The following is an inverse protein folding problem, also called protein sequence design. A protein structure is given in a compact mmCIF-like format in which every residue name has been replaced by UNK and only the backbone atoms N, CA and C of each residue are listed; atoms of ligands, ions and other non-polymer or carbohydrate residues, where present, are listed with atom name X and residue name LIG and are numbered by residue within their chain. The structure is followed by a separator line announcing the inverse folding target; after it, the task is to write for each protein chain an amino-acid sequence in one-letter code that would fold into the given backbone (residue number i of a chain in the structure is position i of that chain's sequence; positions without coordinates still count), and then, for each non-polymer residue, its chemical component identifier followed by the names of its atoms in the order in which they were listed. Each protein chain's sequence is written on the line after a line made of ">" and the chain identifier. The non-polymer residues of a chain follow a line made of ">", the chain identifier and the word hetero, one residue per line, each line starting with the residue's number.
data_IF_866716684113
#
_entry.id   IF_866716684113
#
_cell.length_a   1.000
_cell.length_b   1.000
_cell.length_c   1.000
_cell.angle_alpha   90.00
_cell.angle_beta   90.00
_cell.angle_gamma   90.00
#
_symmetry.space_group_name_H-M   'P 1'
#
loop_
_entity.id
_entity.type
_entity.pdbx_description
1 polymer ?
2 polymer ?
3 non-polymer ?
4 non-polymer ?
5 water ?
#
# COMPACT_ATOMS: atom_id res chain seq x y z
N UNK A 1 1.45 32.23 -29.26
CA UNK A 1 1.27 32.98 -28.00
C UNK A 1 0.78 32.03 -26.94
N UNK A 2 0.80 32.51 -25.69
CA UNK A 2 0.53 31.69 -24.51
C UNK A 2 -0.76 32.13 -23.82
N UNK A 3 -1.64 31.20 -23.45
CA UNK A 3 -2.77 31.59 -22.57
C UNK A 3 -2.19 31.85 -21.19
N UNK A 4 -2.46 33.03 -20.61
CA UNK A 4 -2.02 33.29 -19.25
C UNK A 4 -2.51 32.24 -18.25
N UNK A 5 -1.64 31.88 -17.31
CA UNK A 5 -1.98 30.91 -16.28
C UNK A 5 -3.32 31.27 -15.61
N UNK A 6 -3.49 32.53 -15.25
CA UNK A 6 -4.68 32.98 -14.53
C UNK A 6 -5.95 32.90 -15.39
N UNK A 7 -5.79 32.74 -16.69
CA UNK A 7 -6.95 32.60 -17.57
C UNK A 7 -7.39 31.13 -17.67
N UNK A 8 -6.59 30.21 -17.12
CA UNK A 8 -6.96 28.80 -17.18
C UNK A 8 -7.99 28.43 -16.13
N UNK A 9 -8.91 27.49 -16.46
CA UNK A 9 -9.91 26.99 -15.49
C UNK A 9 -9.31 26.44 -14.19
N UNK A 10 -10.09 26.48 -13.11
CA UNK A 10 -9.60 26.05 -11.80
C UNK A 10 -9.06 24.60 -11.83
N UNK A 11 -9.79 23.74 -12.53
CA UNK A 11 -9.40 22.35 -12.84
C UNK A 11 -7.95 22.20 -13.30
N UNK A 12 -7.44 23.20 -14.01
CA UNK A 12 -6.08 23.16 -14.56
C UNK A 12 -5.01 23.78 -13.66
N UNK A 13 -5.41 24.40 -12.57
CA UNK A 13 -4.48 25.13 -11.72
C UNK A 13 -3.65 24.16 -10.88
N UNK A 14 -2.33 24.40 -10.84
CA UNK A 14 -1.41 23.52 -10.10
C UNK A 14 -1.71 23.51 -8.61
N UNK A 15 -2.27 24.62 -8.11
CA UNK A 15 -2.55 24.81 -6.67
C UNK A 15 -3.99 24.42 -6.27
N UNK A 16 -4.71 23.74 -7.16
CA UNK A 16 -6.05 23.26 -6.84
C UNK A 16 -5.97 21.76 -6.60
N UNK A 17 -6.23 21.33 -5.37
CA UNK A 17 -6.07 19.93 -4.96
C UNK A 17 -7.42 19.24 -4.74
N UNK A 18 -8.49 19.81 -5.27
CA UNK A 18 -9.76 19.08 -5.32
C UNK A 18 -10.06 18.35 -4.01
N UNK A 19 -10.04 17.01 -4.04
CA UNK A 19 -10.51 16.17 -2.93
C UNK A 19 -9.44 15.80 -1.90
N UNK A 20 -8.33 16.51 -1.91
CA UNK A 20 -7.30 16.43 -0.88
C UNK A 20 -7.89 16.38 0.54
N UNK A 21 -7.67 15.27 1.27
CA UNK A 21 -8.21 15.22 2.63
C UNK A 21 -7.43 16.09 3.62
N UNK A 22 -7.98 16.24 4.82
CA UNK A 22 -7.46 17.15 5.85
C UNK A 22 -5.97 16.95 6.14
N UNK A 23 -5.59 15.70 6.45
CA UNK A 23 -4.23 15.42 6.90
C UNK A 23 -3.17 15.70 5.84
N UNK A 24 -3.56 15.71 4.57
CA UNK A 24 -2.62 16.03 3.50
C UNK A 24 -2.34 17.53 3.52
N UNK A 25 -3.41 18.33 3.53
CA UNK A 25 -3.27 19.79 3.51
C UNK A 25 -2.30 20.19 4.61
N UNK A 26 -2.48 19.59 5.78
CA UNK A 26 -1.57 19.78 6.90
C UNK A 26 -0.14 19.51 6.43
N UNK A 27 0.08 18.32 5.87
CA UNK A 27 1.39 17.91 5.38
C UNK A 27 1.96 18.82 4.29
N UNK A 28 1.10 19.41 3.46
CA UNK A 28 1.56 20.19 2.28
C UNK A 28 1.90 21.67 2.56
N UNK A 29 1.20 22.29 3.50
CA UNK A 29 1.42 23.72 3.80
C UNK A 29 2.60 23.86 4.76
N UNK A 30 3.74 24.35 4.25
CA UNK A 30 4.99 24.41 5.04
C UNK A 30 5.15 25.76 5.75
N UNK A 31 5.35 26.81 4.95
CA UNK A 31 5.71 28.15 5.45
C UNK A 31 4.54 29.11 5.43
N UNK A 32 4.65 30.18 6.23
CA UNK A 32 3.60 31.19 6.35
C UNK A 32 3.27 31.79 4.99
N UNK A 33 2.00 31.71 4.62
CA UNK A 33 1.53 32.24 3.35
C UNK A 33 1.35 31.19 2.27
N UNK A 34 1.87 29.97 2.50
CA UNK A 34 1.67 28.81 1.61
C UNK A 34 0.18 28.58 1.48
N UNK A 35 -0.27 28.23 0.28
CA UNK A 35 -1.69 28.03 0.08
C UNK A 35 -2.07 27.10 -1.08
N UNK A 36 -3.31 26.63 -1.02
CA UNK A 36 -3.89 25.86 -2.09
C UNK A 36 -5.38 26.16 -2.13
N UNK A 37 -6.06 25.71 -3.17
CA UNK A 37 -7.52 25.70 -3.19
C UNK A 37 -7.97 24.24 -3.34
N UNK A 38 -9.10 23.94 -2.70
CA UNK A 38 -9.62 22.59 -2.67
C UNK A 38 -11.11 22.73 -2.64
N UNK A 39 -11.80 21.63 -2.91
CA UNK A 39 -13.24 21.57 -2.79
C UNK A 39 -13.53 21.08 -1.37
N UNK A 40 -14.66 21.51 -0.83
CA UNK A 40 -15.08 21.13 0.53
C UNK A 40 -15.39 19.62 0.61
N UNK A 44 -20.96 21.96 -4.29
CA UNK A 44 -19.58 22.45 -4.20
C UNK A 44 -19.48 23.72 -3.35
N UNK A 45 -18.41 23.79 -2.57
CA UNK A 45 -17.93 25.04 -2.00
C UNK A 45 -16.42 24.89 -2.00
N UNK A 46 -15.74 25.73 -2.78
CA UNK A 46 -14.27 25.71 -2.82
C UNK A 46 -13.71 26.40 -1.58
N UNK A 47 -12.51 25.98 -1.18
CA UNK A 47 -11.90 26.43 0.07
C UNK A 47 -10.45 26.83 -0.16
N UNK A 48 -10.08 27.98 0.41
CA UNK A 48 -8.74 28.51 0.34
C UNK A 48 -8.02 28.26 1.66
N UNK A 49 -7.07 27.32 1.66
CA UNK A 49 -6.34 26.93 2.86
C UNK A 49 -4.94 27.54 2.86
N UNK A 50 -4.77 28.61 3.64
CA UNK A 50 -3.52 29.37 3.70
C UNK A 50 -2.62 28.91 4.85
N UNK A 56 -2.66 26.75 9.45
CA UNK A 56 -3.65 26.29 8.46
C UNK A 56 -5.07 26.80 8.74
N UNK A 57 -5.39 27.95 8.16
CA UNK A 57 -6.73 28.52 8.22
C UNK A 57 -7.40 28.22 6.90
N UNK A 58 -8.71 28.00 6.94
CA UNK A 58 -9.46 27.53 5.77
C UNK A 58 -10.59 28.51 5.44
N UNK A 59 -10.45 29.23 4.34
CA UNK A 59 -11.39 30.29 3.97
C UNK A 59 -12.31 29.87 2.83
N UNK A 60 -13.61 29.84 3.12
CA UNK A 60 -14.60 29.40 2.13
C UNK A 60 -14.77 30.49 1.09
N UNK A 61 -14.68 30.09 -0.17
CA UNK A 61 -14.88 31.00 -1.28
C UNK A 61 -16.35 31.00 -1.68
N UNK A 66 -22.52 36.16 -10.48
CA UNK A 66 -21.58 35.05 -10.73
C UNK A 66 -20.11 35.50 -10.68
N UNK A 67 -19.70 36.02 -9.53
CA UNK A 67 -18.31 36.44 -9.30
C UNK A 67 -17.86 36.01 -7.89
N UNK A 68 -16.62 35.52 -7.79
CA UNK A 68 -16.08 34.92 -6.56
C UNK A 68 -15.34 35.91 -5.65
N UNK A 69 -15.46 35.71 -4.33
CA UNK A 69 -14.91 36.67 -3.37
C UNK A 69 -14.67 36.08 -1.98
N UNK A 70 -14.07 36.89 -1.10
CA UNK A 70 -13.87 36.54 0.31
C UNK A 70 -14.51 37.56 1.26
N UNK A 75 -14.46 37.85 -8.40
CA UNK A 75 -13.96 38.04 -9.75
C UNK A 75 -14.65 37.00 -10.62
N UNK A 76 -14.51 37.12 -11.95
CA UNK A 76 -15.17 36.11 -12.79
C UNK A 76 -14.83 34.66 -12.43
N UNK A 77 -13.62 34.40 -11.93
CA UNK A 77 -13.20 33.04 -11.57
C UNK A 77 -12.25 32.97 -10.37
N UNK A 78 -12.06 31.79 -9.79
CA UNK A 78 -11.22 31.66 -8.59
C UNK A 78 -9.70 31.90 -8.84
N UNK A 79 -9.19 31.55 -10.03
CA UNK A 79 -7.81 31.95 -10.34
C UNK A 79 -7.63 33.48 -10.47
N UNK A 80 -8.63 34.16 -11.03
CA UNK A 80 -8.66 35.62 -11.02
C UNK A 80 -8.58 36.20 -9.61
N UNK A 81 -9.30 35.59 -8.68
CA UNK A 81 -9.30 36.02 -7.28
C UNK A 81 -7.93 35.80 -6.65
N UNK A 82 -7.42 34.58 -6.79
CA UNK A 82 -6.15 34.18 -6.19
C UNK A 82 -4.99 35.05 -6.63
N UNK A 83 -4.99 35.37 -7.92
CA UNK A 83 -3.95 36.21 -8.48
C UNK A 83 -4.05 37.63 -7.93
N UNK A 84 -5.26 38.18 -7.91
CA UNK A 84 -5.47 39.49 -7.31
C UNK A 84 -4.88 39.54 -5.90
N UNK A 85 -5.22 38.54 -5.09
CA UNK A 85 -4.77 38.47 -3.70
C UNK A 85 -3.23 38.43 -3.59
N UNK A 86 -2.62 37.58 -4.39
CA UNK A 86 -1.16 37.47 -4.45
C UNK A 86 -0.55 38.78 -4.98
N UNK A 87 -1.02 39.22 -6.14
CA UNK A 87 -0.53 40.43 -6.77
C UNK A 87 -0.55 41.56 -5.77
N UNK A 88 -1.75 41.89 -5.29
CA UNK A 88 -1.95 43.05 -4.40
C UNK A 88 -1.43 42.83 -2.97
N UNK A 89 -1.30 41.57 -2.55
CA UNK A 89 -0.86 41.24 -1.18
C UNK A 89 -1.81 41.79 -0.10
N UNK A 90 -3.09 41.93 -0.45
CA UNK A 90 -4.12 42.34 0.50
C UNK A 90 -4.61 41.10 1.25
N UNK A 91 -5.11 41.29 2.49
CA UNK A 91 -5.44 40.15 3.35
C UNK A 91 -6.75 39.46 3.00
N UNK A 92 -6.94 38.28 3.59
CA UNK A 92 -8.18 37.54 3.47
C UNK A 92 -9.09 37.91 4.64
N UNK A 96 -9.23 38.25 8.65
CA UNK A 96 -8.35 37.27 9.27
C UNK A 96 -6.99 37.87 9.61
N UNK A 97 -6.48 38.73 8.73
CA UNK A 97 -5.09 39.18 8.77
C UNK A 97 -4.23 38.37 7.81
N UNK A 98 -4.66 37.15 7.51
CA UNK A 98 -3.88 36.22 6.68
C UNK A 98 -3.69 36.74 5.26
N UNK A 99 -2.45 36.62 4.76
CA UNK A 99 -2.05 37.09 3.41
C UNK A 99 -1.25 35.98 2.71
N UNK A 100 -1.36 35.93 1.39
CA UNK A 100 -0.76 34.83 0.61
C UNK A 100 0.71 35.09 0.27
N UNK A 101 1.49 34.01 0.16
CA UNK A 101 2.91 34.12 -0.24
C UNK A 101 3.23 33.22 -1.42
N UNK A 102 2.86 31.94 -1.32
CA UNK A 102 3.25 30.92 -2.29
C UNK A 102 2.21 29.80 -2.43
N UNK A 103 1.65 29.71 -3.63
CA UNK A 103 0.79 28.60 -4.00
C UNK A 103 1.55 27.26 -4.00
N UNK A 104 0.99 26.29 -3.28
CA UNK A 104 1.56 24.96 -3.16
C UNK A 104 1.01 24.02 -4.27
N UNK A 105 1.89 23.49 -5.15
CA UNK A 105 1.42 22.68 -6.28
C UNK A 105 1.11 21.25 -5.88
N UNK A 106 0.40 20.53 -6.75
CA UNK A 106 0.19 19.09 -6.58
C UNK A 106 1.50 18.41 -6.85
N UNK A 107 1.75 17.26 -6.22
CA UNK A 107 2.98 16.50 -6.51
C UNK A 107 2.82 15.74 -7.82
N UNK A 108 3.89 15.06 -8.22
CA UNK A 108 3.96 14.50 -9.55
C UNK A 108 3.07 13.28 -9.73
N UNK A 109 2.51 12.78 -8.62
CA UNK A 109 1.75 11.58 -8.67
C UNK A 109 0.28 11.83 -8.90
N UNK A 110 -0.18 13.08 -8.73
CA UNK A 110 -1.62 13.36 -8.83
C UNK A 110 -2.04 13.24 -10.31
N UNK A 111 -3.08 12.43 -10.55
CA UNK A 111 -3.69 12.19 -11.85
C UNK A 111 -5.12 12.63 -11.81
N UNK A 112 -5.59 13.27 -12.88
CA UNK A 112 -6.99 13.59 -13.03
C UNK A 112 -7.83 12.34 -13.31
N UNK A 113 -9.09 12.36 -12.86
CA UNK A 113 -9.98 11.19 -13.03
C UNK A 113 -10.16 10.80 -14.50
N UNK A 114 -10.05 11.78 -15.40
CA UNK A 114 -10.33 11.57 -16.81
C UNK A 114 -9.17 10.94 -17.53
N UNK A 115 -8.01 10.85 -16.88
CA UNK A 115 -6.87 10.13 -17.46
C UNK A 115 -6.99 8.64 -17.26
N UNK A 116 -8.01 8.21 -16.52
CA UNK A 116 -8.24 6.82 -16.20
C UNK A 116 -9.59 6.36 -16.78
N UNK A 117 -9.63 5.20 -17.46
CA UNK A 117 -10.86 4.52 -17.85
C UNK A 117 -11.05 3.35 -16.88
N UNK A 118 -12.07 3.46 -16.04
CA UNK A 118 -12.39 2.43 -15.04
C UNK A 118 -12.99 1.19 -15.67
N UNK A 119 -12.51 0.05 -15.22
CA UNK A 119 -13.01 -1.22 -15.69
C UNK A 119 -13.68 -1.94 -14.55
N UNK A 120 -13.85 -3.25 -14.71
CA UNK A 120 -14.59 -4.05 -13.77
C UNK A 120 -13.81 -4.34 -12.46
N UNK A 121 -14.59 -4.63 -11.41
CA UNK A 121 -14.06 -4.93 -10.11
C UNK A 121 -13.27 -6.24 -10.18
N UNK A 122 -12.10 -6.24 -9.54
CA UNK A 122 -11.22 -7.41 -9.47
C UNK A 122 -10.94 -7.78 -8.00
N UNK A 123 -11.41 -6.98 -7.06
CA UNK A 123 -11.26 -7.34 -5.67
C UNK A 123 -11.87 -6.39 -4.72
N UNK A 124 -11.66 -6.69 -3.45
CA UNK A 124 -12.11 -5.79 -2.42
C UNK A 124 -11.35 -5.85 -1.11
N UNK A 125 -11.47 -4.76 -0.34
CA UNK A 125 -10.86 -4.66 0.96
C UNK A 125 -11.66 -3.72 1.84
N UNK A 126 -11.01 -3.22 2.87
CA UNK A 126 -11.68 -2.45 3.92
C UNK A 126 -12.15 -1.12 3.41
N UNK A 127 -11.41 -0.54 2.45
CA UNK A 127 -11.77 0.75 1.89
C UNK A 127 -12.75 0.60 0.75
N UNK A 128 -12.82 -0.60 0.22
CA UNK A 128 -13.79 -0.93 -0.80
C UNK A 128 -13.16 -1.66 -1.96
N UNK A 129 -13.60 -1.34 -3.15
CA UNK A 129 -13.29 -2.15 -4.32
C UNK A 129 -11.93 -1.79 -4.92
N UNK A 130 -11.33 -2.80 -5.50
CA UNK A 130 -10.28 -2.65 -6.49
C UNK A 130 -10.84 -3.02 -7.86
N UNK A 131 -10.48 -2.22 -8.86
CA UNK A 131 -10.97 -2.36 -10.22
C UNK A 131 -9.79 -2.50 -11.14
N UNK A 132 -10.00 -3.14 -12.28
CA UNK A 132 -9.09 -2.92 -13.41
C UNK A 132 -9.39 -1.56 -14.05
N UNK A 133 -8.38 -1.03 -14.73
CA UNK A 133 -8.56 0.16 -15.55
C UNK A 133 -7.53 0.23 -16.66
N UNK A 134 -7.62 1.29 -17.44
CA UNK A 134 -6.61 1.64 -18.40
C UNK A 134 -6.32 3.10 -18.28
N UNK A 135 -5.08 3.43 -18.55
CA UNK A 135 -4.69 4.80 -18.79
C UNK A 135 -5.13 5.20 -20.15
N UNK A 136 -5.89 6.29 -20.23
CA UNK A 136 -6.44 6.74 -21.51
C UNK A 136 -5.36 7.10 -22.54
N UNK A 137 -4.25 7.70 -22.10
CA UNK A 137 -3.27 8.25 -23.04
C UNK A 137 -2.51 7.17 -23.78
N UNK A 138 -2.23 6.03 -23.16
CA UNK A 138 -1.45 4.99 -23.85
C UNK A 138 -1.93 3.54 -23.64
N UNK A 139 -3.14 3.38 -23.10
CA UNK A 139 -3.76 2.04 -22.91
C UNK A 139 -3.13 1.11 -21.92
N UNK A 140 -2.31 1.64 -21.02
CA UNK A 140 -1.71 0.82 -19.99
C UNK A 140 -2.79 0.30 -19.06
N UNK A 141 -2.75 -1.00 -18.79
CA UNK A 141 -3.72 -1.59 -17.88
C UNK A 141 -3.24 -1.30 -16.48
N UNK A 142 -4.21 -1.05 -15.59
CA UNK A 142 -3.91 -0.65 -14.23
C UNK A 142 -4.90 -1.26 -13.26
N UNK A 143 -4.44 -1.40 -12.02
CA UNK A 143 -5.30 -1.65 -10.86
C UNK A 143 -5.61 -0.32 -10.14
N UNK A 144 -6.84 -0.18 -9.71
CA UNK A 144 -7.40 1.05 -9.14
C UNK A 144 -8.10 0.70 -7.83
N UNK A 145 -7.46 1.10 -6.74
CA UNK A 145 -7.96 0.98 -5.37
C UNK A 145 -8.79 2.20 -5.06
N UNK A 146 -10.04 1.94 -4.67
CA UNK A 146 -10.98 2.97 -4.40
C UNK A 146 -11.24 3.02 -2.91
N UNK A 147 -11.66 4.21 -2.48
CA UNK A 147 -12.09 4.48 -1.13
C UNK A 147 -13.55 4.93 -1.12
N UNK A 148 -14.37 4.18 -0.42
CA UNK A 148 -15.75 4.57 -0.12
C UNK A 148 -15.81 6.00 0.42
N UNK A 153 -15.22 9.00 9.32
CA UNK A 153 -14.20 8.96 8.28
C UNK A 153 -12.75 8.94 8.81
N UNK A 154 -12.53 8.28 9.95
CA UNK A 154 -11.17 8.13 10.49
C UNK A 154 -10.35 7.18 9.60
N UNK A 155 -10.91 6.01 9.30
CA UNK A 155 -10.26 5.07 8.40
C UNK A 155 -10.01 5.73 7.05
N UNK A 156 -10.99 6.50 6.58
CA UNK A 156 -10.85 7.29 5.35
C UNK A 156 -9.54 8.07 5.31
N UNK A 157 -9.15 8.60 6.47
CA UNK A 157 -7.87 9.30 6.61
C UNK A 157 -6.64 8.38 6.45
N UNK A 158 -6.80 7.08 6.72
CA UNK A 158 -5.73 6.09 6.53
C UNK A 158 -5.59 5.61 5.07
N UNK A 159 -6.54 5.94 4.22
CA UNK A 159 -6.57 5.39 2.87
C UNK A 159 -5.29 5.67 2.06
N UNK A 160 -4.78 6.89 2.14
CA UNK A 160 -3.69 7.28 1.25
C UNK A 160 -2.35 6.78 1.77
N UNK A 161 -2.37 6.06 2.89
CA UNK A 161 -1.16 5.46 3.44
C UNK A 161 -0.43 4.65 2.37
N UNK A 162 -1.16 3.77 1.68
CA UNK A 162 -0.55 2.90 0.70
C UNK A 162 0.18 3.72 -0.36
N UNK A 163 -0.41 4.85 -0.77
CA UNK A 163 0.20 5.77 -1.74
C UNK A 163 1.47 6.46 -1.18
N UNK A 164 1.37 7.02 0.02
CA UNK A 164 2.56 7.63 0.65
C UNK A 164 3.77 6.67 0.66
N UNK A 165 3.50 5.43 1.06
CA UNK A 165 4.50 4.40 1.17
C UNK A 165 5.07 4.13 -0.22
N UNK A 166 4.20 3.76 -1.16
CA UNK A 166 4.62 3.25 -2.49
C UNK A 166 5.27 4.25 -3.44
N UNK A 167 4.96 5.54 -3.26
CA UNK A 167 5.63 6.64 -3.97
C UNK A 167 7.16 6.56 -3.90
N UNK A 168 7.64 6.12 -2.74
CA UNK A 168 9.05 6.10 -2.46
C UNK A 168 9.76 4.88 -3.07
N UNK A 169 9.04 3.90 -3.64
CA UNK A 169 9.67 2.63 -4.05
C UNK A 169 9.66 2.36 -5.54
N UNK A 170 10.53 1.44 -5.93
CA UNK A 170 10.52 0.92 -7.29
C UNK A 170 11.35 -0.36 -7.23
N UNK A 171 10.70 -1.51 -7.39
CA UNK A 171 11.40 -2.78 -7.28
C UNK A 171 10.61 -3.81 -8.08
N UNK A 172 11.34 -4.75 -8.76
CA UNK A 172 10.65 -5.71 -9.65
C UNK A 172 9.59 -6.62 -8.99
N UNK A 173 9.68 -6.78 -7.68
CA UNK A 173 8.79 -7.70 -6.94
C UNK A 173 7.91 -6.97 -5.90
N UNK A 174 7.74 -5.67 -6.11
CA UNK A 174 6.81 -4.83 -5.39
C UNK A 174 5.90 -4.14 -6.43
N UNK A 175 4.59 -4.18 -6.21
CA UNK A 175 3.65 -3.47 -7.07
C UNK A 175 3.96 -1.96 -7.13
N UNK A 176 4.13 -1.49 -8.36
CA UNK A 176 4.46 -0.08 -8.65
C UNK A 176 3.28 0.87 -8.57
N UNK A 177 3.48 2.01 -7.94
CA UNK A 177 2.50 3.08 -7.94
C UNK A 177 2.60 3.85 -9.23
N UNK A 178 1.45 4.09 -9.85
CA UNK A 178 1.37 4.87 -11.08
C UNK A 178 0.83 6.29 -10.79
N UNK A 179 -0.16 6.39 -9.94
CA UNK A 179 -0.67 7.70 -9.57
C UNK A 179 -1.78 7.74 -8.55
N UNK A 180 -2.15 8.94 -8.14
CA UNK A 180 -3.18 9.12 -7.12
C UNK A 180 -4.25 10.10 -7.62
N UNK A 181 -5.49 9.65 -7.61
CA UNK A 181 -6.62 10.47 -8.06
C UNK A 181 -7.35 11.08 -6.87
N UNK A 182 -6.87 12.25 -6.46
CA UNK A 182 -7.39 12.96 -5.33
C UNK A 182 -8.08 14.28 -5.74
N UNK A 183 -8.31 14.51 -7.04
CA UNK A 183 -8.96 15.76 -7.52
C UNK A 183 -10.48 15.74 -7.37
N UNK A 184 -11.08 14.56 -7.22
CA UNK A 184 -12.53 14.37 -7.12
C UNK A 184 -12.76 13.16 -6.23
N UNK A 185 -13.99 13.01 -5.77
CA UNK A 185 -14.48 11.82 -5.13
C UNK A 185 -15.06 10.93 -6.23
N UNK A 186 -14.89 9.60 -6.11
CA UNK A 186 -14.17 8.93 -5.04
C UNK A 186 -12.70 8.91 -5.32
N UNK A 187 -11.91 8.97 -4.26
CA UNK A 187 -10.46 8.90 -4.36
C UNK A 187 -9.96 7.54 -4.80
N UNK A 188 -8.97 7.54 -5.69
CA UNK A 188 -8.30 6.35 -6.14
C UNK A 188 -6.78 6.38 -5.97
N UNK A 189 -6.25 5.19 -5.77
CA UNK A 189 -4.85 4.90 -5.90
C UNK A 189 -4.64 3.96 -7.08
N UNK A 190 -3.84 4.42 -8.05
CA UNK A 190 -3.62 3.70 -9.32
C UNK A 190 -2.25 3.00 -9.32
N UNK A 191 -2.29 1.69 -9.57
CA UNK A 191 -1.12 0.85 -9.50
C UNK A 191 -1.01 0.03 -10.76
N UNK A 192 0.18 -0.55 -10.97
CA UNK A 192 0.35 -1.51 -12.04
C UNK A 192 -0.62 -2.68 -11.89
N UNK A 193 -1.10 -3.17 -13.00
CA UNK A 193 -1.94 -4.36 -13.00
C UNK A 193 -1.04 -5.58 -13.21
N UNK A 194 -1.21 -6.55 -12.31
CA UNK A 194 -0.43 -7.76 -12.30
C UNK A 194 -1.43 -8.83 -12.64
N UNK A 195 -1.44 -9.16 -13.93
CA UNK A 195 -2.62 -9.75 -14.59
C UNK A 195 -2.96 -11.19 -14.30
N UNK A 196 -2.04 -11.92 -13.65
CA UNK A 196 -2.25 -13.34 -13.33
C UNK A 196 -2.97 -13.51 -12.01
N UNK A 197 -3.17 -12.41 -11.28
CA UNK A 197 -3.98 -12.38 -10.05
C UNK A 197 -3.26 -12.80 -8.80
N UNK A 198 -4.01 -13.11 -7.76
CA UNK A 198 -3.40 -13.38 -6.46
C UNK A 198 -2.73 -14.78 -6.45
N UNK A 199 -1.70 -14.91 -5.61
CA UNK A 199 -0.81 -16.06 -5.62
C UNK A 199 -1.50 -17.27 -4.98
N UNK A 200 -2.40 -17.03 -4.03
CA UNK A 200 -3.17 -18.13 -3.39
C UNK A 200 -4.05 -18.82 -4.44
N UNK A 201 -4.81 -18.04 -5.20
CA UNK A 201 -5.64 -18.60 -6.29
C UNK A 201 -4.79 -19.34 -7.32
N UNK A 202 -3.69 -18.70 -7.71
CA UNK A 202 -2.68 -19.30 -8.60
C UNK A 202 -2.18 -20.71 -8.16
N UNK A 203 -1.74 -20.78 -6.91
CA UNK A 203 -1.35 -22.05 -6.32
C UNK A 203 -2.47 -23.09 -6.38
N UNK A 204 -3.69 -22.64 -6.13
CA UNK A 204 -4.82 -23.55 -5.99
C UNK A 204 -5.32 -23.94 -7.35
N UNK A 205 -5.06 -23.12 -8.35
CA UNK A 205 -5.60 -23.38 -9.66
C UNK A 205 -4.56 -23.93 -10.65
N UNK A 206 -3.31 -23.52 -10.53
CA UNK A 206 -2.23 -23.92 -11.47
C UNK A 206 -1.15 -24.78 -10.81
N UNK A 207 -1.24 -24.90 -9.49
CA UNK A 207 -0.15 -25.44 -8.68
C UNK A 207 0.24 -26.85 -9.00
N UNK A 208 -0.73 -27.64 -9.50
CA UNK A 208 -0.56 -29.06 -9.73
C UNK A 208 0.29 -29.34 -10.95
N UNK A 209 0.48 -28.34 -11.80
CA UNK A 209 1.29 -28.50 -12.98
C UNK A 209 2.64 -27.83 -12.78
N UNK A 210 2.80 -27.12 -11.65
CA UNK A 210 3.98 -26.30 -11.38
C UNK A 210 5.17 -27.16 -10.91
N UNK A 211 6.35 -26.86 -11.43
CA UNK A 211 7.58 -27.46 -10.97
C UNK A 211 8.02 -26.78 -9.67
N UNK A 212 8.71 -27.55 -8.84
CA UNK A 212 9.20 -27.02 -7.56
C UNK A 212 10.20 -25.87 -7.78
N UNK A 213 11.02 -26.01 -8.82
CA UNK A 213 11.96 -24.96 -9.23
C UNK A 213 11.25 -23.62 -9.54
N UNK A 214 10.09 -23.68 -10.18
CA UNK A 214 9.30 -22.47 -10.38
C UNK A 214 8.79 -21.93 -9.06
N UNK A 215 8.30 -22.80 -8.18
CA UNK A 215 7.84 -22.35 -6.86
C UNK A 215 8.98 -21.69 -6.07
N UNK A 216 10.18 -22.28 -6.13
CA UNK A 216 11.40 -21.70 -5.52
C UNK A 216 11.70 -20.31 -6.09
N UNK A 217 11.53 -20.15 -7.39
CA UNK A 217 11.77 -18.82 -7.97
C UNK A 217 10.78 -17.80 -7.44
N UNK A 218 9.52 -18.21 -7.38
CA UNK A 218 8.44 -17.30 -6.95
C UNK A 218 8.56 -16.88 -5.49
N UNK A 219 8.97 -17.79 -4.60
CA UNK A 219 9.17 -17.40 -3.19
C UNK A 219 10.47 -16.58 -3.04
N UNK A 220 11.42 -16.84 -3.92
CA UNK A 220 12.59 -15.96 -4.01
C UNK A 220 12.25 -14.54 -4.46
N UNK A 221 11.36 -14.40 -5.41
CA UNK A 221 10.80 -13.08 -5.78
C UNK A 221 10.24 -12.40 -4.56
N UNK A 222 9.46 -13.14 -3.78
CA UNK A 222 8.85 -12.57 -2.57
C UNK A 222 9.91 -12.15 -1.54
N UNK A 223 10.92 -12.98 -1.38
CA UNK A 223 12.04 -12.62 -0.48
C UNK A 223 12.81 -11.35 -0.96
N UNK A 224 13.06 -11.27 -2.26
CA UNK A 224 13.73 -10.09 -2.85
C UNK A 224 12.92 -8.83 -2.52
N UNK A 225 11.60 -8.91 -2.68
CA UNK A 225 10.70 -7.80 -2.36
C UNK A 225 10.74 -7.42 -0.88
N UNK A 226 10.67 -8.41 0.00
CA UNK A 226 10.75 -8.17 1.41
C UNK A 226 12.09 -7.61 1.89
N UNK A 227 13.20 -8.11 1.31
CA UNK A 227 14.54 -7.58 1.57
C UNK A 227 14.57 -6.11 1.20
N UNK A 228 14.02 -5.80 0.03
CA UNK A 228 13.83 -4.43 -0.36
C UNK A 228 13.04 -3.63 0.71
N UNK A 229 11.89 -4.13 1.14
CA UNK A 229 11.11 -3.40 2.18
C UNK A 229 11.89 -3.16 3.45
N UNK A 230 12.63 -4.17 3.89
CA UNK A 230 13.43 -3.95 5.09
C UNK A 230 14.49 -2.87 4.92
N UNK A 231 15.10 -2.78 3.74
CA UNK A 231 16.08 -1.75 3.49
C UNK A 231 15.43 -0.37 3.54
N UNK A 232 14.14 -0.30 3.23
CA UNK A 232 13.36 0.93 3.23
C UNK A 232 12.69 1.24 4.59
N UNK A 233 12.98 0.44 5.60
CA UNK A 233 12.38 0.53 6.92
C UNK A 233 10.87 0.32 6.89
N UNK A 234 10.41 -0.45 5.91
CA UNK A 234 9.00 -0.76 5.78
C UNK A 234 8.67 -2.11 6.42
N UNK A 235 7.57 -2.11 7.15
CA UNK A 235 7.04 -3.28 7.84
C UNK A 235 5.65 -3.50 7.22
N UNK A 236 5.46 -4.63 6.54
CA UNK A 236 4.28 -4.83 5.71
C UNK A 236 3.04 -5.16 6.54
N UNK A 237 3.20 -6.09 7.46
CA UNK A 237 2.15 -6.50 8.41
C UNK A 237 1.00 -7.36 7.86
N UNK A 238 0.92 -7.58 6.55
CA UNK A 238 -0.10 -8.49 6.01
C UNK A 238 0.48 -9.34 4.86
N UNK A 239 1.69 -9.85 5.06
CA UNK A 239 2.29 -10.73 4.07
C UNK A 239 1.58 -12.08 4.12
N UNK A 240 1.13 -12.55 2.93
CA UNK A 240 0.40 -13.81 2.69
C UNK A 240 0.29 -14.06 1.19
N UNK A 241 0.13 -15.33 0.78
CA UNK A 241 -0.13 -15.63 -0.63
C UNK A 241 -1.27 -14.75 -1.21
N UNK A 242 -2.36 -14.56 -0.48
CA UNK A 242 -3.48 -13.72 -0.96
C UNK A 242 -3.11 -12.30 -1.30
N UNK A 243 -2.01 -11.82 -0.73
CA UNK A 243 -1.57 -10.43 -1.00
C UNK A 243 -0.38 -10.34 -1.94
N UNK A 244 0.03 -11.48 -2.48
CA UNK A 244 0.99 -11.53 -3.55
C UNK A 244 0.26 -11.77 -4.85
N UNK A 245 0.89 -11.26 -5.90
CA UNK A 245 0.27 -11.20 -7.22
C UNK A 245 1.28 -11.80 -8.23
N UNK A 246 0.77 -12.41 -9.28
CA UNK A 246 1.57 -13.17 -10.27
C UNK A 246 1.41 -12.55 -11.65
N UNK A 247 2.53 -12.20 -12.27
CA UNK A 247 2.52 -11.74 -13.68
C UNK A 247 2.22 -12.89 -14.64
N UNK A 248 1.98 -12.52 -15.89
CA UNK A 248 1.77 -13.46 -16.97
C UNK A 248 3.03 -14.34 -17.21
N UNK A 249 4.16 -13.92 -16.65
CA UNK A 249 5.39 -14.72 -16.71
C UNK A 249 5.77 -15.35 -15.36
N UNK A 250 4.82 -15.45 -14.43
CA UNK A 250 5.05 -16.03 -13.07
C UNK A 250 6.11 -15.33 -12.24
N UNK A 251 6.27 -14.03 -12.48
CA UNK A 251 6.99 -13.20 -11.54
C UNK A 251 6.00 -12.82 -10.46
N UNK A 252 6.41 -12.96 -9.20
CA UNK A 252 5.63 -12.61 -8.03
C UNK A 252 5.94 -11.20 -7.56
N UNK A 253 4.87 -10.44 -7.27
CA UNK A 253 4.95 -9.08 -6.70
C UNK A 253 4.09 -8.98 -5.43
N UNK A 254 4.64 -8.31 -4.43
CA UNK A 254 3.98 -8.11 -3.19
C UNK A 254 3.06 -6.89 -3.32
N UNK A 255 1.83 -7.02 -2.78
CA UNK A 255 0.83 -5.97 -2.88
C UNK A 255 0.23 -5.72 -1.52
N UNK A 256 -0.92 -5.07 -1.54
CA UNK A 256 -1.70 -4.58 -0.38
C UNK A 256 -0.84 -4.05 0.75
N UNK A 257 -0.36 -2.85 0.50
CA UNK A 257 0.39 -2.10 1.52
C UNK A 257 -0.48 -1.24 2.47
N UNK A 258 -1.77 -1.58 2.59
CA UNK A 258 -2.70 -0.75 3.42
C UNK A 258 -2.38 -0.74 4.92
N UNK A 259 -1.81 -1.83 5.44
CA UNK A 259 -1.46 -1.93 6.86
C UNK A 259 0.00 -1.59 7.11
N UNK A 260 0.76 -1.26 6.07
CA UNK A 260 2.21 -1.18 6.14
C UNK A 260 2.59 0.09 6.86
N UNK A 261 3.74 0.04 7.53
CA UNK A 261 4.25 1.16 8.33
C UNK A 261 5.75 1.35 8.11
N UNK A 262 6.19 2.60 8.11
CA UNK A 262 7.61 2.93 7.94
C UNK A 262 8.15 3.37 9.28
N UNK A 263 9.17 2.68 9.77
CA UNK A 263 9.76 3.00 11.07
C UNK A 263 11.28 2.96 10.98
N UNK A 264 11.91 4.12 11.07
CA UNK A 264 13.39 4.24 11.07
C UNK A 264 14.06 3.38 12.10
N UNK A 265 13.40 3.21 13.23
CA UNK A 265 13.99 2.49 14.33
C UNK A 265 13.50 1.08 14.35
N UNK A 266 12.68 0.73 13.36
CA UNK A 266 12.48 -0.65 12.95
C UNK A 266 11.36 -1.42 13.62
N UNK A 267 10.63 -0.74 14.49
CA UNK A 267 9.56 -1.38 15.19
C UNK A 267 8.39 -0.47 15.07
N UNK A 268 7.28 -1.03 14.62
CA UNK A 268 6.02 -0.34 14.74
C UNK A 268 5.26 -0.92 15.91
N UNK A 269 4.95 -0.03 16.88
CA UNK A 269 4.11 -0.27 18.05
C UNK A 269 2.63 0.07 17.78
N UNK A 270 1.79 -0.95 17.80
CA UNK A 270 0.38 -0.77 17.51
C UNK A 270 -0.16 0.30 18.45
N UNK A 271 -0.94 1.24 17.91
CA UNK A 271 -1.31 2.52 18.60
C UNK A 271 -2.40 2.53 19.69
N UNK A 272 -3.22 1.49 19.77
CA UNK A 272 -4.32 1.56 20.74
C UNK A 272 -5.65 1.55 20.00
N UNK A 273 -6.61 0.79 20.52
CA UNK A 273 -7.86 0.55 19.79
C UNK A 273 -7.92 -0.79 19.13
N UNK A 274 -9.12 -1.20 18.66
CA UNK A 274 -9.24 -2.48 17.92
C UNK A 274 -8.38 -2.55 16.66
N UNK A 275 -7.90 -3.76 16.35
CA UNK A 275 -7.01 -4.02 15.22
C UNK A 275 -7.53 -5.21 14.50
N UNK A 276 -7.29 -5.25 13.19
CA UNK A 276 -7.77 -6.32 12.38
C UNK A 276 -6.57 -7.22 12.13
N UNK A 277 -6.60 -8.45 12.64
CA UNK A 277 -5.38 -9.25 12.69
C UNK A 277 -5.53 -10.50 11.88
N UNK A 278 -4.64 -10.72 10.90
CA UNK A 278 -4.65 -12.01 10.22
C UNK A 278 -3.97 -13.07 11.06
N UNK A 279 -4.73 -13.61 11.99
CA UNK A 279 -4.12 -14.40 13.07
C UNK A 279 -3.11 -15.48 12.67
N UNK A 280 -3.50 -16.39 11.79
CA UNK A 280 -2.58 -17.49 11.38
C UNK A 280 -1.30 -17.16 10.60
N UNK A 281 -1.17 -15.91 10.13
CA UNK A 281 0.06 -15.37 9.54
C UNK A 281 0.82 -14.46 10.51
N UNK A 282 0.28 -14.22 11.70
CA UNK A 282 0.86 -13.19 12.61
C UNK A 282 1.74 -13.79 13.73
N UNK A 283 2.97 -13.25 13.86
CA UNK A 283 3.90 -13.60 14.93
C UNK A 283 3.35 -13.37 16.33
N UNK A 284 3.71 -14.23 17.29
CA UNK A 284 3.13 -14.10 18.62
C UNK A 284 3.28 -12.72 19.27
N UNK A 285 4.46 -12.12 19.17
CA UNK A 285 4.70 -10.80 19.78
C UNK A 285 3.94 -9.66 19.06
N UNK A 286 3.67 -9.81 17.77
CA UNK A 286 2.90 -8.78 17.06
C UNK A 286 1.46 -8.91 17.53
N UNK A 287 0.98 -10.15 17.57
CA UNK A 287 -0.40 -10.40 17.93
C UNK A 287 -0.65 -9.97 19.36
N UNK A 288 0.11 -10.51 20.30
CA UNK A 288 -0.26 -10.29 21.68
C UNK A 288 0.35 -9.06 22.38
N UNK A 289 1.45 -8.49 21.86
CA UNK A 289 1.99 -7.23 22.39
C UNK A 289 2.03 -6.09 21.37
N UNK A 290 1.60 -6.34 20.14
CA UNK A 290 1.56 -5.30 19.11
C UNK A 290 2.92 -4.81 18.68
N UNK A 291 3.96 -5.64 18.85
CA UNK A 291 5.27 -5.35 18.28
C UNK A 291 5.41 -5.93 16.85
N UNK A 292 5.30 -5.04 15.85
CA UNK A 292 5.54 -5.35 14.44
C UNK A 292 6.95 -4.93 14.02
N UNK A 293 7.60 -5.79 13.25
CA UNK A 293 8.97 -5.55 12.82
C UNK A 293 9.20 -6.35 11.54
N UNK A 294 10.31 -6.10 10.86
CA UNK A 294 10.67 -6.98 9.77
C UNK A 294 10.74 -8.43 10.29
N UNK A 295 11.09 -8.61 11.58
CA UNK A 295 11.12 -9.98 12.16
C UNK A 295 9.75 -10.61 12.25
N UNK A 296 8.72 -9.81 12.50
CA UNK A 296 7.36 -10.36 12.46
C UNK A 296 6.94 -10.62 11.02
N UNK A 297 7.40 -9.78 10.09
CA UNK A 297 7.18 -10.05 8.69
C UNK A 297 7.81 -11.37 8.26
N UNK A 298 8.92 -11.74 8.88
CA UNK A 298 9.61 -12.96 8.56
C UNK A 298 8.78 -14.16 8.96
N UNK A 299 8.11 -14.03 10.09
CA UNK A 299 7.17 -15.07 10.49
C UNK A 299 6.14 -15.33 9.40
N UNK A 300 5.52 -14.25 8.91
CA UNK A 300 4.48 -14.38 7.89
C UNK A 300 5.07 -15.01 6.63
N UNK A 301 6.34 -14.67 6.34
CA UNK A 301 7.03 -15.29 5.19
C UNK A 301 7.15 -16.81 5.37
N UNK A 302 7.54 -17.26 6.56
CA UNK A 302 7.47 -18.68 6.94
C UNK A 302 6.13 -19.31 6.52
N UNK A 303 5.04 -18.63 6.83
CA UNK A 303 3.70 -19.14 6.52
C UNK A 303 3.47 -19.14 5.02
N UNK A 304 3.86 -18.07 4.34
CA UNK A 304 3.86 -18.00 2.85
C UNK A 304 4.63 -19.16 2.19
N UNK A 305 5.79 -19.50 2.75
CA UNK A 305 6.52 -20.67 2.27
C UNK A 305 5.67 -21.93 2.42
N UNK A 306 4.93 -22.00 3.53
CA UNK A 306 4.12 -23.19 3.79
C UNK A 306 2.96 -23.23 2.79
N UNK A 307 2.40 -22.06 2.49
CA UNK A 307 1.27 -22.00 1.58
C UNK A 307 1.68 -22.43 0.21
N UNK A 308 2.89 -22.00 -0.17
CA UNK A 308 3.44 -22.28 -1.48
C UNK A 308 3.69 -23.77 -1.70
N UNK A 309 4.43 -24.38 -0.79
CA UNK A 309 4.83 -25.77 -0.96
C UNK A 309 3.75 -26.78 -0.58
N UNK A 310 2.64 -26.27 -0.06
CA UNK A 310 1.36 -27.00 0.09
C UNK A 310 0.43 -26.81 -1.13
N UNK A 311 0.86 -26.02 -2.12
CA UNK A 311 0.01 -25.62 -3.26
C UNK A 311 -1.28 -24.98 -2.80
N UNK A 312 -1.15 -24.15 -1.77
CA UNK A 312 -2.21 -23.25 -1.35
C UNK A 312 -3.20 -23.79 -0.34
N UNK A 313 -2.78 -24.77 0.43
CA UNK A 313 -3.60 -25.23 1.54
C UNK A 313 -3.81 -24.08 2.53
N UNK A 314 -4.88 -24.16 3.30
CA UNK A 314 -5.14 -23.25 4.42
C UNK A 314 -4.28 -23.66 5.62
N UNK A 315 -3.59 -22.71 6.27
CA UNK A 315 -2.73 -23.11 7.40
C UNK A 315 -3.54 -23.36 8.69
N UNK A 316 -3.11 -24.34 9.47
CA UNK A 316 -3.77 -24.82 10.69
C UNK A 316 -5.24 -25.11 10.42
N UNK A 317 -5.53 -25.96 9.41
CA UNK A 317 -6.90 -26.08 8.86
C UNK A 317 -7.97 -26.56 9.83
N UNK A 318 -7.57 -27.27 10.88
CA UNK A 318 -8.52 -27.76 11.87
C UNK A 318 -8.48 -26.99 13.19
N UNK A 319 -7.77 -25.86 13.24
CA UNK A 319 -7.72 -25.03 14.45
C UNK A 319 -8.41 -23.73 14.17
N UNK A 320 -9.22 -23.27 15.12
CA UNK A 320 -9.73 -21.91 15.03
C UNK A 320 -8.54 -20.93 15.19
N UNK A 321 -8.81 -19.64 15.02
CA UNK A 321 -7.76 -18.63 15.22
C UNK A 321 -7.24 -18.62 16.66
N UNK A 322 -8.17 -18.77 17.61
CA UNK A 322 -7.86 -18.78 19.05
C UNK A 322 -7.03 -20.01 19.38
N UNK A 323 -7.45 -21.14 18.85
CA UNK A 323 -6.72 -22.40 19.02
C UNK A 323 -5.32 -22.36 18.44
N UNK A 324 -5.16 -21.69 17.31
CA UNK A 324 -3.81 -21.48 16.73
C UNK A 324 -2.91 -20.67 17.64
N UNK A 325 -3.43 -19.56 18.19
CA UNK A 325 -2.66 -18.75 19.15
C UNK A 325 -2.15 -19.60 20.31
N UNK A 326 -2.97 -20.52 20.78
CA UNK A 326 -2.63 -21.40 21.92
C UNK A 326 -1.60 -22.46 21.52
N UNK A 327 -1.82 -23.06 20.35
CA UNK A 327 -0.95 -24.08 19.82
C UNK A 327 0.45 -23.50 19.60
N UNK A 328 0.53 -22.33 18.99
CA UNK A 328 1.82 -21.69 18.76
C UNK A 328 2.55 -21.29 20.05
N UNK A 329 1.82 -20.72 21.00
CA UNK A 329 2.37 -20.37 22.32
C UNK A 329 2.98 -21.57 23.06
N UNK A 330 2.42 -22.75 22.83
CA UNK A 330 2.91 -23.99 23.39
C UNK A 330 4.03 -24.67 22.58
N UNK A 331 4.51 -24.02 21.51
CA UNK A 331 5.61 -24.58 20.70
C UNK A 331 5.14 -25.30 19.45
N UNK A 332 3.82 -25.31 19.24
CA UNK A 332 3.23 -25.90 18.05
C UNK A 332 3.53 -25.13 16.78
N UNK A 333 3.85 -25.87 15.70
CA UNK A 333 4.14 -25.33 14.38
C UNK A 333 3.54 -26.16 13.26
N UNK A 334 3.40 -25.53 12.09
CA UNK A 334 2.88 -26.21 10.90
C UNK A 334 3.79 -27.41 10.50
N UNK A 335 3.16 -28.52 10.02
CA UNK A 335 3.92 -29.67 9.58
C UNK A 335 4.64 -29.42 8.24
N UNK A 336 5.69 -30.20 7.94
CA UNK A 336 6.33 -30.11 6.62
C UNK A 336 5.33 -30.56 5.54
N UNK A 337 5.08 -29.70 4.54
CA UNK A 337 4.21 -30.17 3.46
C UNK A 337 4.89 -31.30 2.73
N UNK A 338 4.07 -32.20 2.22
CA UNK A 338 4.56 -33.35 1.53
C UNK A 338 5.37 -32.95 0.28
N UNK A 339 6.56 -33.53 0.18
CA UNK A 339 7.52 -33.27 -0.90
C UNK A 339 8.10 -31.85 -0.89
N UNK A 340 7.82 -31.09 0.16
CA UNK A 340 8.56 -29.84 0.40
C UNK A 340 10.04 -30.16 0.60
N UNK A 341 10.93 -29.59 -0.23
CA UNK A 341 12.35 -29.91 -0.02
C UNK A 341 12.78 -29.61 1.41
N UNK A 342 13.69 -30.41 1.93
CA UNK A 342 14.03 -30.33 3.35
C UNK A 342 14.58 -28.94 3.71
N UNK A 343 15.41 -28.38 2.85
CA UNK A 343 16.05 -27.10 3.15
C UNK A 343 15.04 -25.96 3.19
N UNK A 344 13.94 -26.09 2.44
CA UNK A 344 12.85 -25.10 2.50
C UNK A 344 12.11 -25.22 3.82
N UNK A 345 11.87 -26.45 4.27
CA UNK A 345 11.25 -26.61 5.58
C UNK A 345 12.14 -26.15 6.75
N UNK A 346 13.43 -26.47 6.71
CA UNK A 346 14.33 -25.92 7.73
C UNK A 346 14.20 -24.40 7.77
N UNK A 347 14.15 -23.79 6.58
CA UNK A 347 14.04 -22.33 6.48
C UNK A 347 12.73 -21.80 7.11
N UNK A 348 11.60 -22.43 6.78
CA UNK A 348 10.36 -22.13 7.48
C UNK A 348 10.46 -22.16 8.97
N UNK A 349 11.05 -23.25 9.48
CA UNK A 349 11.18 -23.47 10.91
C UNK A 349 11.91 -22.31 11.53
N UNK A 350 12.99 -21.88 10.89
CA UNK A 350 13.78 -20.75 11.36
C UNK A 350 12.96 -19.49 11.39
N UNK A 351 12.12 -19.30 10.39
CA UNK A 351 11.21 -18.14 10.31
C UNK A 351 10.24 -18.10 11.44
N UNK A 352 9.87 -19.28 11.97
CA UNK A 352 8.96 -19.35 13.10
C UNK A 352 9.64 -19.54 14.42
N UNK A 353 10.88 -19.07 14.59
CA UNK A 353 11.50 -19.09 15.92
C UNK A 353 10.66 -18.19 16.80
N UNK A 354 10.40 -18.58 18.05
CA UNK A 354 9.54 -17.78 18.95
C UNK A 354 10.10 -16.38 19.24
N UNK A 355 11.39 -16.29 19.54
CA UNK A 355 12.01 -14.97 19.74
C UNK A 355 12.35 -14.33 18.39
N UNK A 356 11.88 -13.09 18.17
CA UNK A 356 12.10 -12.41 16.89
C UNK A 356 13.58 -12.27 16.53
N UNK A 357 14.42 -11.98 17.53
CA UNK A 357 15.87 -11.93 17.37
C UNK A 357 16.50 -13.17 16.76
N UNK A 358 15.81 -14.31 16.87
CA UNK A 358 16.37 -15.60 16.42
C UNK A 358 16.02 -15.94 14.98
N UNK A 359 15.13 -15.17 14.37
CA UNK A 359 14.72 -15.41 12.98
C UNK A 359 15.76 -14.83 12.01
N UNK A 360 15.89 -15.44 10.81
CA UNK A 360 16.83 -14.91 9.84
C UNK A 360 16.32 -13.58 9.30
N UNK A 361 17.25 -12.81 8.76
CA UNK A 361 16.93 -11.65 7.93
C UNK A 361 16.32 -12.06 6.60
N UNK A 362 15.57 -11.14 5.98
CA UNK A 362 15.17 -11.36 4.58
C UNK A 362 16.34 -11.49 3.62
N UNK A 363 17.44 -10.82 3.92
CA UNK A 363 18.68 -11.02 3.16
C UNK A 363 19.17 -12.46 3.23
N UNK A 364 19.22 -12.98 4.45
CA UNK A 364 19.61 -14.38 4.67
C UNK A 364 18.62 -15.31 3.94
N UNK A 365 17.33 -15.04 4.05
CA UNK A 365 16.31 -15.88 3.45
C UNK A 365 16.45 -15.86 1.92
N UNK A 366 16.58 -14.66 1.34
CA UNK A 366 16.70 -14.58 -0.14
C UNK A 366 17.94 -15.36 -0.63
N UNK A 367 19.07 -15.18 0.03
CA UNK A 367 20.29 -15.88 -0.36
C UNK A 367 20.12 -17.40 -0.29
N UNK A 368 19.49 -17.87 0.78
CA UNK A 368 19.28 -19.29 0.99
C UNK A 368 18.34 -19.87 -0.07
N UNK A 369 17.24 -19.16 -0.33
CA UNK A 369 16.34 -19.56 -1.41
C UNK A 369 16.99 -19.58 -2.81
N UNK A 370 17.88 -18.62 -3.10
CA UNK A 370 18.57 -18.58 -4.40
C UNK A 370 19.51 -19.78 -4.48
N UNK A 371 20.14 -20.08 -3.36
CA UNK A 371 21.08 -21.17 -3.26
C UNK A 371 20.36 -22.51 -3.42
N UNK A 372 19.25 -22.65 -2.75
CA UNK A 372 18.39 -23.81 -2.94
C UNK A 372 17.97 -23.95 -4.41
N UNK A 373 17.42 -22.88 -4.97
CA UNK A 373 16.99 -22.89 -6.37
C UNK A 373 18.11 -23.30 -7.35
N UNK A 374 19.28 -22.66 -7.22
CA UNK A 374 20.44 -23.00 -8.07
C UNK A 374 20.80 -24.50 -8.00
N UNK A 375 20.62 -25.13 -6.85
CA UNK A 375 20.95 -26.55 -6.72
C UNK A 375 19.92 -27.53 -7.31
N UNK A 376 18.76 -27.02 -7.70
CA UNK A 376 17.66 -27.87 -8.11
C UNK A 376 17.72 -28.22 -9.60
C UNK B 1 -10.92 -15.84 9.03
N UNK B 2 -10.21 -15.26 8.09
CA UNK B 2 -8.74 -14.99 8.25
C UNK B 2 -8.41 -13.89 9.25
N UNK B 3 -9.19 -12.82 9.21
CA UNK B 3 -8.99 -11.63 10.03
C UNK B 3 -9.91 -11.65 11.24
N UNK B 4 -9.37 -11.20 12.38
CA UNK B 4 -10.05 -11.14 13.66
C UNK B 4 -9.87 -9.71 14.14
N UNK B 5 -10.96 -9.10 14.59
CA UNK B 5 -10.87 -7.82 15.31
C UNK B 5 -10.55 -8.10 16.75
N UNK B 6 -9.38 -7.64 17.16
CA UNK B 6 -8.85 -7.88 18.48
C UNK B 6 -8.51 -6.55 19.17
X LIG C 1 -8.71 -15.29 17.93
X LIG D 1 -5.60 11.36 -22.78
X LIG E 1 -7.91 -7.51 -5.04
X LIG E 1 -7.46 -8.58 -5.91
X LIG E 1 -7.10 -9.88 -5.13
X LIG E 1 -7.04 -9.63 -3.63
X LIG E 1 -6.23 -8.36 -3.37
X LIG E 1 -7.09 -7.14 -3.95
X LIG E 1 -8.00 -6.66 -2.82
X LIG E 1 -6.06 -6.17 -4.48
X LIG E 1 -5.47 -6.20 -5.70
X LIG E 1 -5.66 -7.06 -6.79
X LIG E 1 -4.94 -6.88 -7.97
X LIG E 1 -3.99 -5.82 -8.04
X LIG E 1 -3.81 -4.99 -6.95
X LIG E 1 -4.51 -5.16 -5.76
X LIG E 1 -4.52 -4.50 -4.53
X LIG E 1 -5.49 -5.15 -3.73
X LIG E 1 -5.73 -4.67 -2.44
X LIG E 1 -4.98 -3.58 -1.93
X LIG E 1 -4.07 -2.93 -2.75
X LIG E 1 -3.81 -3.39 -4.03
X LIG E 1 -2.68 -3.96 -7.28
X LIG E 1 -2.31 -4.38 -8.62
X LIG E 1 -3.10 -5.39 -9.03
X LIG E 1 -2.97 -5.91 -10.13
X LIG E 1 -5.39 -7.86 -8.87
X LIG E 1 -6.36 -8.63 -8.19
X LIG E 1 -6.98 -9.68 -8.88
X LIG E 1 -6.62 -10.03 -10.17
X LIG E 1 -5.64 -9.27 -10.85
X LIG E 1 -5.02 -8.20 -10.18
X LIG E 1 -6.53 -8.09 -6.95
X LIG E 1 -4.86 -8.65 -3.91
X LIG E 1 -3.76 -7.91 -3.32
X LIG E 1 -6.44 -10.79 -2.98
X LIG E 1 -7.18 -12.07 -3.00
X LIG F 1 5.36 5.13 -19.11
X LIG F 1 6.03 3.88 -18.97
X LIG F 1 5.29 2.64 -19.53
X LIG F 1 3.85 3.09 -19.82
X LIG F 1 3.30 3.90 -18.62
X LIG F 1 4.02 5.33 -18.59
X LIG F 1 3.26 6.32 -19.51
X LIG F 1 4.03 5.72 -17.15
X LIG F 1 4.90 5.25 -16.25
X LIG F 1 5.99 4.42 -16.44
X LIG F 1 6.79 4.06 -15.34
X LIG F 1 6.49 4.55 -14.06
X LIG F 1 5.38 5.39 -13.91
X LIG F 1 4.57 5.73 -14.99
X LIG F 1 3.44 6.52 -15.15
X LIG F 1 3.11 6.48 -16.50
X LIG F 1 1.99 7.22 -16.91
X LIG F 1 1.22 7.95 -15.99
X LIG F 1 1.58 7.99 -14.66
X LIG F 1 2.70 7.26 -14.24
X LIG F 1 5.23 5.77 -12.46
X LIG F 1 6.30 4.95 -11.84
X LIG F 1 7.02 4.37 -12.77
X LIG F 1 7.88 3.58 -12.42
X LIG F 1 7.76 3.22 -15.88
X LIG F 1 7.54 3.12 -17.24
X LIG F 1 8.35 2.37 -18.07
X LIG F 1 9.43 1.71 -17.49
X LIG F 1 9.66 1.83 -16.13
X LIG F 1 8.84 2.56 -15.32
X LIG F 1 6.47 3.83 -17.55
X LIG F 1 3.48 3.02 -17.43
X LIG F 1 2.52 3.12 -16.37
X LIG F 1 3.00 1.93 -20.17
X LIG F 1 3.52 0.97 -21.18
X LIG G 1 -10.36 17.03 -22.36
X LIG G 1 -10.23 17.27 -20.89
X LIG G 1 -8.76 17.34 -20.30
X LIG G 1 -7.78 16.87 -21.38
X LIG G 1 -8.35 15.57 -21.98
X LIG G 1 -9.66 15.93 -22.86
X LIG G 1 -9.20 16.27 -24.28
X LIG G 1 -10.55 14.74 -22.74
X LIG G 1 -11.42 14.47 -21.72
X LIG G 1 -11.73 15.21 -20.59
X LIG G 1 -12.66 14.73 -19.66
X LIG G 1 -13.30 13.50 -19.90
X LIG G 1 -12.96 12.78 -21.04
X LIG G 1 -12.04 13.26 -21.96
X LIG G 1 -11.52 12.79 -23.17
X LIG G 1 -10.57 13.74 -23.62
X LIG G 1 -9.89 13.50 -24.83
X LIG G 1 -10.17 12.35 -25.53
X LIG G 1 -11.09 11.40 -25.08
X LIG G 1 -11.77 11.63 -23.89
X LIG G 1 -13.77 11.47 -21.09
X LIG G 1 -14.42 11.51 -19.78
X LIG G 1 -14.21 12.69 -19.21
X LIG G 1 -14.57 12.84 -18.05
X LIG G 1 -12.71 15.70 -18.66
X LIG G 1 -11.81 16.72 -19.04
X LIG G 1 -11.64 17.84 -18.23
X LIG G 1 -12.37 17.96 -17.04
X LIG G 1 -13.26 16.95 -16.68
X LIG G 1 -13.44 15.84 -17.49
X LIG G 1 -11.21 16.39 -20.18
X LIG G 1 -8.56 14.63 -20.83
X LIG G 1 -8.22 13.25 -21.20
X LIG G 1 -6.40 16.75 -20.84
X LIG G 1 -6.01 17.71 -19.78
#
# INVERSE_FOLDING_TARGET
>A
SMIPEVQKPLHEQLWYHGAIPRAEVAELLVHSGDFLVRESQGKQEYVLSVLWDGLPRHFIIQSLDNLYRLEGEGFPSIPLLIDHLLSTQQPLTKKSGVVLHRAVPKDKWVLNHEDLVLGEQIGRGNFGEVFSGRLRADNTLVAVKSCRETLPPDLKAKFLQEARILKQYSHPNIVRLIGVCTQKQPIYIVMELVQGGDFLTFLRTEGARLRVKTLLQMVGDAAAGMEYLESKCCIHRDLAARNCLVTEKNVLKISDFGMSREEADGVYAASGGLRQVPVKWTAPEALNYGRYSSESDVWSFGILLWETFSLGASPYPNLSNQQTREFVEKGGRLPCPELCPDAVFRLMEQCWAYEPGQRPSFSTIYQELQSIRKRHR
>B
XIYESL
>C hetero
1 CL CL
>D hetero
1 CL CL
>E hetero
1 STU O4 C25 C24 C23 C22 C21 C26 N2 C18 C19 C6 C7 C10 C11 C12 C17 C16 C15 C14 C13 C9 N1 C8 O5 C5 C20 C1 C2 C3 C4 N3 O6 C27 N4 C28
>F hetero
1 STU O4 C25 C24 C23 C22 C21 C26 N2 C18 C19 C6 C7 C10 C11 C12 C17 C16 C15 C14 C13 C9 N1 C8 O5 C5 C20 C1 C2 C3 C4 N3 O6 C27 N4 C28
>G hetero
1 STU O4 C25 C24 C23 C22 C21 C26 N2 C18 C19 C6 C7 C10 C11 C12 C17 C16 C15 C14 C13 C9 N1 C8 O5 C5 C20 C1 C2 C3 C4 N3 O6 C27 N4 C28
#
